data_IF_989012808018
#
_entry.id   IF_989012808018
#
_cell.length_a   1.000
_cell.length_b   1.000
_cell.length_c   1.000
_cell.angle_alpha   90.00
_cell.angle_beta   90.00
_cell.angle_gamma   90.00
#
_symmetry.space_group_name_H-M   'P 1'
#
loop_
_entity.id
_entity.type
_entity.pdbx_description
1 polymer ?
#
# COMPACT_ATOMS: atom_id res chain seq x y z
N UNK A 1 16.95 -12.08 -1.39
CA UNK A 1 15.89 -11.84 -2.70
C UNK A 1 15.51 -10.50 -2.20
N UNK A 2 15.07 -10.01 -0.68
CA UNK A 2 14.37 -9.15 0.06
C UNK A 2 15.80 -8.14 0.44
N UNK A 3 16.57 -8.27 0.55
CA UNK A 3 18.05 -7.85 0.80
C UNK A 3 18.39 -6.83 -0.23
N UNK A 4 18.57 -7.86 -1.00
CA UNK A 4 18.81 -7.15 -2.58
C UNK A 4 17.41 -5.99 -3.29
N UNK A 5 16.51 -6.23 -2.53
CA UNK A 5 15.86 -5.08 -3.27
C UNK A 5 15.79 -4.02 -2.00
N UNK A 6 16.05 -4.10 -0.68
CA UNK A 6 16.26 -2.98 -0.06
C UNK A 6 18.03 -2.17 -0.49
N UNK A 7 18.75 -3.07 -0.87
CA UNK A 7 19.68 -2.21 -1.14
C UNK A 7 20.10 -1.49 -2.38
N UNK A 8 18.83 -2.01 -3.14
CA UNK A 8 18.60 -1.45 -4.73
C UNK A 8 17.78 0.17 -4.84
N UNK A 9 17.03 -0.22 -3.80
CA UNK A 9 15.83 0.93 -3.45
C UNK A 9 15.55 1.48 -2.41
N UNK A 10 16.80 1.97 -1.40
CA UNK A 10 16.68 2.55 0.08
C UNK A 10 16.28 3.64 0.42
N UNK A 11 15.59 4.35 -0.64
CA UNK A 11 15.48 5.75 -0.27
C UNK A 11 14.04 6.12 0.69
N UNK A 12 13.36 4.62 0.09
CA UNK A 12 11.74 4.93 0.56
C UNK A 12 11.18 3.72 1.03
N UNK A 13 10.14 3.42 0.76
CA UNK A 13 9.18 1.53 1.56
C UNK A 13 10.14 0.67 0.66
N UNK A 14 10.48 0.96 -0.17
CA UNK A 14 11.16 -0.22 -0.82
C UNK A 14 12.80 -0.95 0.19
N UNK A 15 13.25 0.15 1.20
CA UNK A 15 14.54 -0.29 2.05
C UNK A 15 13.75 -1.24 3.50
N UNK A 16 12.87 -1.22 3.64
CA UNK A 16 12.57 -1.54 4.79
C UNK A 16 11.40 -3.16 4.41
N UNK A 17 11.89 -3.80 5.41
CA UNK A 17 10.52 -5.42 5.36
C UNK A 17 9.58 -4.93 6.15
N UNK A 18 8.62 -4.59 5.05
CA UNK A 18 7.03 -5.02 5.05
C UNK A 18 6.55 -6.11 5.22
N UNK A 19 7.01 -6.92 5.60
CA UNK A 19 6.72 -8.26 6.13
C UNK A 19 6.99 -8.03 8.05
N UNK A 20 7.50 -7.28 7.90
CA UNK A 20 8.01 -7.09 9.20
C UNK A 20 9.29 -7.74 10.08
N UNK A 21 10.59 -6.82 10.47
CA UNK A 21 11.57 -7.20 11.33
C UNK A 21 11.02 -7.74 12.68
N UNK A 22 11.43 -9.50 13.30
CA UNK A 22 11.21 -9.73 14.37
C UNK A 22 11.65 -9.05 15.17
N UNK A 23 12.75 -8.43 15.38
CA UNK A 23 13.46 -7.80 16.34
C UNK A 23 12.30 -6.14 16.47
N UNK A 24 11.97 -5.86 15.47
CA UNK A 24 10.84 -4.73 15.31
C UNK A 24 9.38 -4.99 15.39
N UNK A 25 9.12 -6.14 15.40
CA UNK A 25 7.40 -6.46 15.44
C UNK A 25 6.31 -5.88 16.59
N UNK A 26 7.76 -6.55 17.56
CA UNK A 26 7.12 -6.29 19.40
C UNK A 26 7.12 -5.05 19.63
N UNK A 27 7.56 -4.00 18.84
CA UNK A 27 7.65 -2.62 18.97
C UNK A 27 6.22 -1.56 18.49
N UNK A 28 5.93 -2.76 17.74
CA UNK A 28 4.17 -2.21 17.17
C UNK A 28 3.04 -1.59 17.85
N UNK A 29 2.85 -0.49 18.14
CA UNK A 29 1.76 0.32 18.77
C UNK A 29 0.28 0.03 18.46
N UNK A 30 -0.84 -0.33 19.16
CA UNK A 30 -2.42 -0.51 18.43
C UNK A 30 -2.36 0.80 17.83
N UNK A 31 -2.00 2.12 18.44
CA UNK A 31 -2.47 3.09 17.67
C UNK A 31 -2.05 3.61 16.63
N UNK A 32 -0.28 3.27 16.27
CA UNK A 32 0.35 2.90 14.84
C UNK A 32 -0.41 2.13 13.73
N UNK A 33 -0.85 0.74 14.16
CA UNK A 33 -2.18 -0.18 13.89
C UNK A 33 -3.29 0.97 12.63
N UNK A 34 -4.09 1.37 13.78
CA UNK A 34 -4.85 2.14 13.64
C UNK A 34 -5.09 3.23 12.39
N UNK A 35 -3.60 3.87 12.92
CA UNK A 35 -3.42 5.05 12.17
C UNK A 35 -3.12 4.71 10.65
N UNK A 36 -2.20 3.35 10.58
CA UNK A 36 -1.72 2.58 9.25
C UNK A 36 -2.86 2.97 8.68
N UNK A 37 -4.36 1.94 9.13
CA UNK A 37 -5.35 1.52 8.43
C UNK A 37 -5.87 3.32 7.92
N UNK A 38 -6.76 3.79 8.75
CA UNK A 38 -7.21 4.91 8.53
C UNK A 38 -6.40 5.82 7.39
N UNK A 39 -4.94 5.80 7.16
CA UNK A 39 -4.53 6.16 5.87
C UNK A 39 -4.60 5.42 4.80
N UNK A 40 -4.55 4.01 4.69
CA UNK A 40 -4.19 3.39 4.14
C UNK A 40 -5.11 2.55 2.93
N UNK A 41 -6.30 2.22 3.76
CA UNK A 41 -7.43 1.64 3.60
C UNK A 41 -8.86 2.07 3.39
N UNK A 42 -8.69 3.55 3.40
CA UNK A 42 -9.79 4.29 2.80
C UNK A 42 -9.96 3.84 0.92
N UNK A 43 -11.17 4.03 0.94
CA UNK A 43 -11.31 3.54 -0.48
C UNK A 43 -11.09 4.51 -2.05
N UNK A 44 -10.87 5.82 -1.46
CA UNK A 44 -9.83 6.07 -2.27
C UNK A 44 -8.57 5.96 -2.74
N UNK A 45 -8.08 5.10 -2.10
CA UNK A 45 -6.56 4.33 -2.26
C UNK A 45 -6.82 3.03 -2.89
N UNK A 46 -8.30 2.45 -2.73
CA UNK A 46 -8.60 1.10 -3.40
C UNK A 46 -8.30 0.86 -4.51
N UNK A 47 -8.06 -0.68 -4.80
CA UNK A 47 -8.03 -0.80 -6.45
C UNK A 47 -9.04 -2.15 -6.45
N UNK A 48 -10.73 -1.71 -6.99
CA UNK A 48 -11.35 -3.23 -7.39
C UNK A 48 -11.11 -3.80 -8.58
N UNK A 49 -10.65 -5.06 -8.63
CA UNK A 49 -10.67 -5.92 -9.95
C UNK A 49 -11.13 -7.40 -9.69
N UNK A 50 -12.50 -7.50 -11.09
CA UNK A 50 -13.41 -9.00 -10.59
C UNK A 50 -12.59 -9.59 -11.83
N UNK A 51 -12.94 -10.85 -11.79
CA UNK A 51 -12.72 -11.89 -13.14
C UNK A 51 -13.61 -12.99 -12.81
N UNK A 52 -14.62 -13.11 -13.82
CA UNK A 52 -15.68 -13.88 -13.96
C UNK A 52 -16.13 -13.94 -14.94
N UNK A 53 -17.14 -14.44 -15.50
CA UNK A 53 -18.27 -14.91 -16.46
C UNK A 53 -19.37 -14.12 -16.00
N UNK A 54 -19.38 -13.66 -14.79
CA UNK A 54 -20.41 -13.32 -13.98
C UNK A 54 -21.39 -11.37 -14.64
N UNK A 55 -22.38 -11.00 -14.45
CA UNK A 55 -22.45 -9.53 -15.08
C UNK A 55 -21.96 -8.61 -13.86
N UNK A 56 -20.87 -7.71 -15.03
CA UNK A 56 -20.20 -6.37 -14.18
C UNK A 56 -20.74 -5.71 -12.98
N UNK A 57 -22.71 -5.46 -13.97
CA UNK A 57 -23.53 -4.55 -13.36
C UNK A 57 -23.93 -4.61 -11.95
N UNK A 58 -24.03 -6.03 -11.66
CA UNK A 58 -24.29 -6.39 -10.24
C UNK A 58 -23.30 -6.21 -9.37
N UNK A 59 -21.88 -6.37 -9.47
CA UNK A 59 -20.94 -5.98 -9.04
C UNK A 59 -20.25 -4.59 -8.66
N UNK A 60 -20.79 -3.96 -9.87
CA UNK A 60 -20.69 -1.97 -9.64
C UNK A 60 -21.29 -1.93 -9.06
N UNK A 61 -23.06 -2.20 -8.47
CA UNK A 61 -23.91 -1.26 -7.73
C UNK A 61 -23.55 -1.83 -6.68
N UNK A 62 -23.19 -3.14 -6.11
CA UNK A 62 -22.83 -3.77 -4.91
C UNK A 62 -21.48 -2.45 -4.29
N UNK A 63 -20.02 -2.62 -5.36
CA UNK A 63 -19.58 -1.07 -4.94
C UNK A 63 -20.00 0.01 -4.48
N UNK A 64 -20.79 0.33 -5.44
CA UNK A 64 -20.74 1.91 -5.43
C UNK A 64 -21.87 2.01 -4.09
N UNK A 65 -22.99 1.42 -3.77
CA UNK A 65 -23.80 0.74 -2.52
C UNK A 65 -23.05 0.84 -1.27
N UNK A 66 -21.90 0.07 -1.59
CA UNK A 66 -20.48 -0.07 -0.09
C UNK A 66 -20.10 1.26 0.08
N UNK A 67 -20.00 1.80 -1.23
CA UNK A 67 -18.69 3.30 -0.91
C UNK A 67 -19.48 4.13 -0.81
N UNK A 68 -20.94 4.53 -0.60
CA UNK A 68 -21.99 5.22 -0.92
C UNK A 68 -21.40 6.12 0.84
N UNK A 69 -20.97 5.85 1.72
CA UNK A 69 -20.63 6.60 3.23
C UNK A 69 -19.01 6.97 2.98
N UNK A 70 -18.68 7.29 2.00
CA UNK A 70 -17.01 7.41 2.17
C UNK A 70 -17.12 8.80 1.60
N UNK A 71 -16.10 9.68 2.07
CA UNK A 71 -15.80 11.14 1.28
C UNK A 71 -14.67 10.96 0.54
N UNK A 72 -14.56 10.79 -0.46
CA UNK A 72 -13.48 10.92 -1.66
C UNK A 72 -12.05 11.82 -1.07
N UNK A 73 -11.26 10.90 -1.01
CA UNK A 73 -9.78 11.99 -0.40
C UNK A 73 -8.87 11.97 -1.49
N UNK A 74 -7.81 12.35 -1.47
CA UNK A 74 -6.54 12.55 -2.91
C UNK A 74 -5.99 11.46 -1.28
N UNK A 75 -5.50 10.23 -2.23
CA UNK A 75 -4.48 9.27 -1.71
C UNK A 75 -2.97 9.64 -1.45
N UNK A 76 -2.66 9.61 -0.54
CA UNK A 76 -1.47 9.94 -0.54
C UNK A 76 -0.53 9.73 -2.25
N UNK A 77 0.52 10.51 -2.37
CA UNK A 77 1.00 10.06 -3.75
C UNK A 77 2.12 9.09 -3.63
N UNK A 78 1.76 8.35 -4.63
CA UNK A 78 2.84 6.98 -4.28
C UNK A 78 4.36 7.40 -4.14
N UNK A 79 4.89 6.64 -3.88
CA UNK A 79 7.17 6.79 -3.26
C UNK A 79 7.67 7.58 -4.54
N UNK A 80 8.25 8.79 -3.77
CA UNK A 80 9.15 9.08 -5.11
C UNK A 80 10.04 8.44 -5.64
N UNK A 81 10.34 8.46 -6.69
CA UNK A 81 11.61 7.96 -7.71
C UNK A 81 12.99 8.13 -6.69
N UNK A 82 13.37 6.59 -6.87
CA UNK A 82 14.72 6.25 -6.15
C UNK A 82 15.91 7.21 -7.14
N UNK A 83 16.71 7.77 -6.65
CA UNK A 83 17.77 8.60 -7.76
C UNK A 83 18.64 7.40 -8.18
N UNK A 84 19.26 7.60 -9.40
CA UNK A 84 20.03 6.67 -10.64
C UNK A 84 21.09 6.92 -9.96
N UNK A 85 21.60 5.47 -9.58
CA UNK A 85 22.86 5.37 -8.90
C UNK A 85 24.27 6.03 -9.95
N UNK A 86 24.75 6.28 -9.31
CA UNK A 86 26.49 7.09 -9.96
C UNK A 86 27.08 5.94 -9.98
N UNK A 87 27.66 4.69 -9.86
CA UNK A 87 28.46 3.80 -8.99
C UNK A 87 27.06 2.30 -9.23
N UNK A 88 27.93 1.32 -9.58
CA UNK A 88 27.21 0.31 -9.47
C UNK A 88 26.74 -0.12 -8.16
N UNK A 89 25.79 -1.13 -7.44
CA UNK A 89 25.76 -1.61 -6.59
C UNK A 89 26.88 -1.89 -6.34
N UNK A 90 26.96 -2.42 -4.77
CA UNK A 90 27.47 -3.82 -4.41
C UNK A 90 27.35 -5.31 -4.51
#
# INVERSE_FOLDING_TARGET
MKETQNELLPSHTYGVLSGGDLAHIISLTHQQLQDLHAEHYDPSNARFSTYSDFPLESHIEFIDSSLFEFIQIEPSVGEPLELRWKKPVP
#
